data_IF_895447894042
#
_entry.id   IF_895447894042
#
_cell.length_a   1.000
_cell.length_b   1.000
_cell.length_c   1.000
_cell.angle_alpha   90.00
_cell.angle_beta   90.00
_cell.angle_gamma   90.00
#
_symmetry.space_group_name_H-M   'P 1'
#
loop_
_entity.id
_entity.type
_entity.pdbx_description
1 polymer ?
#
# COMPACT_ATOMS: atom_id res chain seq x y z
N UNK A 1 13.35 13.99 4.49
CA UNK A 1 12.71 13.26 3.60
C UNK A 1 11.44 14.15 3.77
N UNK A 2 10.48 14.44 2.53
CA UNK A 2 9.09 14.93 2.82
C UNK A 2 8.33 13.74 2.74
N UNK A 3 7.61 12.99 3.66
CA UNK A 3 7.08 11.87 3.68
C UNK A 3 5.80 11.69 2.39
N UNK A 4 5.79 10.89 2.46
CA UNK A 4 4.84 10.17 0.89
C UNK A 4 3.29 10.96 1.06
N UNK A 5 3.28 11.75 0.10
CA UNK A 5 1.68 12.53 0.04
C UNK A 5 0.66 11.87 -1.08
N UNK A 6 1.05 10.57 -1.60
CA UNK A 6 0.20 10.07 -2.07
C UNK A 6 0.32 8.25 -2.11
N UNK A 7 -0.83 7.01 -2.13
CA UNK A 7 -0.33 6.07 -1.85
C UNK A 7 0.42 5.23 -2.95
N UNK A 8 0.85 5.83 -4.36
CA UNK A 8 1.11 5.69 -5.46
C UNK A 8 2.89 5.66 -4.82
N UNK A 9 2.72 6.82 -4.71
CA UNK A 9 4.26 7.44 -3.75
C UNK A 9 4.80 6.34 -2.83
N UNK A 10 3.77 6.24 -1.92
CA UNK A 10 3.95 5.44 -0.85
C UNK A 10 4.96 3.98 -1.18
N UNK A 11 3.71 3.32 -2.00
CA UNK A 11 4.35 1.79 -2.80
C UNK A 11 5.19 2.01 -3.20
N UNK A 12 5.87 3.44 -4.05
CA UNK A 12 6.91 3.11 -5.14
C UNK A 12 7.92 3.18 -4.10
N UNK A 13 8.29 3.99 -3.32
CA UNK A 13 9.31 4.05 -2.72
C UNK A 13 9.46 2.91 -1.68
N UNK A 14 8.33 2.52 -1.32
CA UNK A 14 9.02 1.00 0.29
C UNK A 14 9.03 -0.01 -0.90
N UNK A 15 8.95 0.09 -2.32
CA UNK A 15 8.80 -0.93 -3.52
C UNK A 15 10.46 -0.63 -3.79
N UNK A 16 11.46 0.44 -3.32
CA UNK A 16 12.75 0.35 -3.84
C UNK A 16 13.69 -0.44 -2.54
N UNK A 17 13.19 -0.64 -1.50
CA UNK A 17 14.04 -1.60 -0.12
C UNK A 17 13.66 -2.78 -0.47
N UNK A 18 14.28 -3.67 -1.36
CA UNK A 18 13.57 -4.56 -1.69
C UNK A 18 14.46 -5.69 -1.63
N UNK A 19 15.56 -5.39 -0.61
CA UNK A 19 16.71 -6.46 -0.30
C UNK A 19 16.33 -7.33 0.96
N UNK A 20 16.46 -8.46 1.22
CA UNK A 20 16.44 -9.25 2.22
C UNK A 20 16.99 -8.45 3.85
N UNK A 21 15.70 -8.46 4.40
CA UNK A 21 16.12 -7.35 5.59
C UNK A 21 16.33 -6.31 5.94
N UNK A 22 15.43 -5.51 4.46
CA UNK A 22 15.78 -3.79 4.64
C UNK A 22 14.25 -3.54 5.41
N UNK A 23 14.69 -2.32 6.07
CA UNK A 23 13.64 -1.41 6.71
C UNK A 23 13.22 -0.26 6.11
N UNK A 24 11.85 0.20 6.11
CA UNK A 24 11.41 1.52 5.95
C UNK A 24 11.25 2.55 6.35
N UNK A 25 11.86 3.44 6.78
CA UNK A 25 11.18 4.47 7.83
C UNK A 25 10.48 5.43 7.75
N UNK A 26 9.61 6.13 8.07
CA UNK A 26 9.01 7.49 7.80
C UNK A 26 8.98 8.19 9.17
N UNK A 27 9.73 9.10 8.95
CA UNK A 27 9.66 10.11 10.23
C UNK A 27 8.65 11.57 9.66
N UNK A 28 7.67 11.31 10.86
CA UNK A 28 7.07 12.52 11.36
C UNK A 28 7.32 13.47 11.63
N UNK A 29 6.79 14.69 11.71
CA UNK A 29 7.37 15.94 12.56
C UNK A 29 6.51 16.36 12.97
N UNK A 30 4.74 15.84 12.57
CA UNK A 30 3.55 15.85 13.39
C UNK A 30 2.98 14.90 13.53
N UNK A 31 1.78 14.97 14.54
CA UNK A 31 0.58 13.90 14.93
C UNK A 31 -0.36 14.17 13.57
N UNK A 32 -0.42 15.41 12.77
CA UNK A 32 -1.18 15.62 11.23
C UNK A 32 -0.50 14.54 10.18
N UNK A 33 0.81 14.44 10.21
CA UNK A 33 1.51 13.38 9.15
C UNK A 33 1.69 11.88 9.73
N UNK A 34 1.50 11.52 10.76
CA UNK A 34 1.03 10.39 11.33
C UNK A 34 -0.32 10.01 11.09
N UNK A 35 -1.52 10.86 10.95
CA UNK A 35 -2.70 10.31 10.60
C UNK A 35 -2.94 10.11 8.89
N UNK A 36 -2.09 11.42 8.54
CA UNK A 36 -1.98 11.25 6.48
C UNK A 36 -1.71 10.02 6.17
N UNK A 37 -0.09 9.54 7.25
CA UNK A 37 0.15 8.35 6.96
C UNK A 37 -0.79 6.88 7.25
N UNK A 38 -1.08 6.97 7.81
CA UNK A 38 -2.19 5.79 8.76
C UNK A 38 -3.35 5.36 7.78
N UNK A 39 -3.37 7.06 6.85
CA UNK A 39 -4.70 7.07 6.25
C UNK A 39 -4.61 6.61 4.87
N UNK A 40 -3.29 6.87 3.97
CA UNK A 40 -2.27 6.06 3.20
C UNK A 40 -2.11 4.42 3.31
N UNK A 41 -2.14 3.72 4.44
CA UNK A 41 -1.71 2.28 4.53
C UNK A 41 -3.40 1.71 4.28
N UNK A 42 -4.24 2.38 5.61
CA UNK A 42 -5.55 1.98 5.31
C UNK A 42 -6.37 1.70 3.47
N UNK A 43 -5.88 3.19 3.00
CA UNK A 43 -6.20 2.84 0.88
C UNK A 43 -5.34 1.59 0.78
N UNK A 44 -3.82 1.54 0.83
CA UNK A 44 -3.54 0.50 0.66
C UNK A 44 -3.99 -0.94 1.01
N UNK A 45 -4.35 -1.07 2.19
CA UNK A 45 -4.84 -2.36 2.66
C UNK A 45 -5.95 -2.93 1.90
N UNK A 46 -7.50 -1.43 2.08
CA UNK A 46 -7.97 -1.35 0.88
C UNK A 46 -7.75 -1.90 -0.79
N UNK A 47 -7.06 -1.42 -1.41
CA UNK A 47 -6.56 -1.95 -2.47
C UNK A 47 -6.21 -3.33 -2.88
N UNK A 48 -5.54 -3.95 -1.79
CA UNK A 48 -5.17 -5.16 -1.73
C UNK A 48 -6.15 -6.23 -1.73
N UNK A 49 -6.84 -5.77 -0.40
CA UNK A 49 -8.36 -6.51 -0.58
C UNK A 49 -9.08 -6.50 -1.83
N UNK A 50 -9.37 -5.45 -2.31
CA UNK A 50 -10.02 -5.30 -3.52
C UNK A 50 -9.73 -6.35 -4.58
N UNK A 51 -8.06 -5.93 -4.87
CA UNK A 51 -7.57 -6.96 -5.82
C UNK A 51 -7.41 -8.50 -6.04
N UNK A 52 -7.42 -8.99 -4.97
CA UNK A 52 -7.58 -9.92 -4.45
C UNK A 52 -9.45 -10.47 -5.01
N UNK A 53 -10.06 -9.65 -4.09
CA UNK A 53 -11.28 -9.92 -4.61
C UNK A 53 -11.82 -9.92 -5.82
N UNK A 54 -11.09 -9.13 -6.98
CA UNK A 54 -11.46 -9.32 -8.26
C UNK A 54 -10.58 -10.47 -9.34
N UNK A 55 -9.49 -10.63 -8.60
CA UNK A 55 -9.00 -12.39 -8.84
C UNK A 55 -9.87 -13.57 -8.68
N UNK A 56 -10.02 -13.75 -7.41
CA UNK A 56 -11.19 -14.59 -7.11
C UNK A 56 -11.88 -14.36 -7.78
N UNK A 57 -12.98 -13.60 -8.45
CA UNK A 57 -14.19 -13.35 -9.37
C UNK A 57 -13.70 -13.76 -10.20
N UNK A 58 -12.76 -13.04 -10.63
CA UNK A 58 -12.07 -13.56 -12.36
C UNK A 58 -11.84 -15.53 -12.30
N UNK A 59 -11.53 -15.61 -11.73
CA UNK A 59 -11.19 -17.80 -11.23
C UNK A 59 -12.50 -17.72 -11.08
N UNK A 60 -13.70 -17.69 -10.64
CA UNK A 60 -14.87 -18.47 -10.65
C UNK A 60 -15.85 -18.29 -11.72
N UNK A 61 -15.56 -16.96 -12.97
CA UNK A 61 -16.01 -16.63 -13.84
C UNK A 61 -15.45 -17.69 -14.92
N UNK A 62 -14.03 -17.99 -14.87
CA UNK A 62 -13.37 -18.65 -15.87
C UNK A 62 -13.73 -19.95 -15.18
N UNK A 63 -14.04 -20.84 -14.40
CA UNK A 63 -14.68 -22.13 -13.92
C UNK A 63 -15.88 -22.61 -14.50
N UNK A 64 -16.77 -21.68 -15.15
CA UNK A 64 -18.08 -21.52 -15.34
C UNK A 64 -18.47 -22.03 -17.12
N UNK A 65 -17.27 -22.03 -17.42
CA UNK A 65 -16.89 -22.12 -19.08
C UNK A 65 -16.45 -23.49 -19.55
#
# INVERSE_FOLDING_TARGET
>A
MNPPTSLRALVQIRGRARRKNSHFVILCSSEEEVEKFETLQLQEKNMQAAAKRCVEEDRKAGQQK
#
